data_IF_405377038700
#
_entry.id   IF_405377038700
#
_cell.length_a   1.000
_cell.length_b   1.000
_cell.length_c   1.000
_cell.angle_alpha   90.00
_cell.angle_beta   90.00
_cell.angle_gamma   90.00
#
_symmetry.space_group_name_H-M   'P 1'
#
loop_
_entity.id
_entity.type
_entity.pdbx_description
1 polymer ?
#
# COMPACT_ATOMS: atom_id res chain seq x y z
N UNK A 1 -17.90 -48.50 -72.30
CA UNK A 1 -16.81 -48.20 -72.26
C UNK A 1 -16.65 -46.78 -71.75
N UNK A 2 -17.31 -46.42 -70.61
CA UNK A 2 -16.91 -44.89 -69.47
C UNK A 2 -17.63 -45.21 -68.35
N UNK A 3 -17.41 -44.61 -67.47
CA UNK A 3 -18.01 -45.01 -66.03
C UNK A 3 -17.39 -45.50 -64.81
N UNK A 4 -16.40 -45.90 -64.22
CA UNK A 4 -16.27 -46.68 -63.18
C UNK A 4 -15.23 -46.26 -62.32
N UNK A 5 -14.43 -44.77 -62.49
CA UNK A 5 -13.51 -44.73 -62.23
C UNK A 5 -13.47 -43.31 -61.12
N UNK A 6 -15.10 -42.71 -60.67
CA UNK A 6 -14.98 -41.42 -60.31
C UNK A 6 -16.06 -41.65 -58.77
N UNK A 7 -15.81 -43.03 -58.25
CA UNK A 7 -16.60 -42.87 -56.70
C UNK A 7 -15.85 -43.04 -55.37
N UNK A 8 -14.35 -43.69 -56.10
CA UNK A 8 -13.08 -44.00 -54.89
C UNK A 8 -12.73 -43.06 -54.31
N UNK A 9 -12.53 -41.96 -55.06
CA UNK A 9 -11.80 -40.24 -54.80
C UNK A 9 -12.76 -39.88 -53.79
N UNK A 10 -13.96 -39.56 -54.22
CA UNK A 10 -14.88 -38.95 -52.94
C UNK A 10 -14.88 -39.65 -51.81
N UNK A 11 -15.23 -40.69 -51.32
CA UNK A 11 -15.16 -41.16 -50.37
C UNK A 11 -14.18 -41.31 -49.42
N UNK A 12 -12.34 -41.25 -49.97
CA UNK A 12 -11.71 -41.19 -49.13
C UNK A 12 -10.91 -39.49 -48.59
N UNK A 13 -11.74 -38.67 -49.71
CA UNK A 13 -11.86 -36.60 -49.10
C UNK A 13 -12.68 -36.90 -48.35
N UNK A 14 -14.03 -37.34 -47.98
CA UNK A 14 -14.71 -36.80 -47.24
C UNK A 14 -14.19 -38.01 -45.59
N UNK A 15 -13.84 -39.09 -45.72
CA UNK A 15 -13.64 -40.05 -44.82
C UNK A 15 -11.88 -39.36 -43.74
N UNK A 16 -11.13 -38.50 -44.59
CA UNK A 16 -10.17 -37.32 -44.22
C UNK A 16 -10.70 -36.40 -42.95
N UNK A 17 -11.56 -35.75 -43.70
CA UNK A 17 -12.55 -34.38 -43.08
C UNK A 17 -12.93 -34.64 -41.95
N UNK A 18 -13.65 -35.96 -41.59
CA UNK A 18 -14.15 -36.21 -40.31
C UNK A 18 -12.85 -36.44 -39.29
N UNK A 19 -11.87 -37.30 -39.66
CA UNK A 19 -10.87 -37.29 -38.42
C UNK A 19 -9.99 -36.08 -38.00
N UNK A 20 -10.02 -34.52 -38.85
CA UNK A 20 -9.47 -33.60 -38.26
C UNK A 20 -10.52 -32.76 -37.01
N UNK A 21 -11.70 -33.30 -37.09
CA UNK A 21 -12.64 -32.81 -36.15
C UNK A 21 -12.72 -33.08 -34.68
N UNK A 22 -12.00 -34.51 -34.52
CA UNK A 22 -11.76 -34.91 -32.89
C UNK A 22 -11.09 -34.30 -32.05
N UNK A 23 -10.14 -33.17 -32.37
CA UNK A 23 -9.35 -32.72 -31.21
C UNK A 23 -9.67 -31.20 -31.29
N UNK A 24 -10.30 -30.96 -30.98
CA UNK A 24 -11.44 -29.78 -30.14
C UNK A 24 -10.58 -30.11 -28.76
N UNK A 25 -9.28 -30.24 -28.10
CA UNK A 25 -8.81 -29.72 -27.05
C UNK A 25 -9.80 -28.80 -26.11
N UNK A 26 -10.38 -29.25 -25.27
CA UNK A 26 -11.29 -28.68 -24.56
C UNK A 26 -10.09 -27.83 -23.33
N UNK A 27 -9.24 -26.86 -23.63
CA UNK A 27 -8.80 -26.41 -22.45
C UNK A 27 -9.64 -26.18 -21.14
N UNK A 28 -8.89 -27.07 -20.32
CA UNK A 28 -9.67 -26.93 -18.90
C UNK A 28 -10.06 -25.67 -18.87
N UNK A 29 -11.25 -24.97 -17.92
CA UNK A 29 -11.61 -24.06 -17.90
C UNK A 29 -10.36 -23.93 -16.61
N UNK A 30 -9.45 -22.42 -16.93
CA UNK A 30 -8.76 -21.64 -16.52
C UNK A 30 -9.82 -22.15 -14.57
N UNK A 31 -9.21 -23.09 -13.64
CA UNK A 31 -10.24 -22.82 -12.28
C UNK A 31 -9.20 -21.39 -11.97
N UNK A 32 -10.63 -20.17 -11.71
CA UNK A 32 -10.00 -18.82 -11.40
C UNK A 32 -9.45 -19.23 -10.13
N UNK A 33 -8.08 -19.68 -9.52
CA UNK A 33 -7.47 -19.63 -8.48
C UNK A 33 -7.90 -18.84 -7.28
N UNK A 34 -8.48 -18.81 -6.49
CA UNK A 34 -9.39 -17.56 -5.74
C UNK A 34 -8.02 -17.65 -4.41
N UNK A 35 -7.41 -16.61 -4.32
CA UNK A 35 -6.60 -16.52 -3.19
C UNK A 35 -6.96 -15.80 -1.95
N UNK A 36 -7.02 -16.96 -0.63
CA UNK A 36 -7.52 -16.15 0.81
C UNK A 36 -6.98 -14.62 0.79
N UNK A 37 -5.87 -14.29 0.09
CA UNK A 37 -5.80 -13.10 0.56
C UNK A 37 -6.86 -12.16 -0.25
N UNK A 38 -7.55 -12.27 -1.20
CA UNK A 38 -9.02 -11.29 -1.55
C UNK A 38 -9.77 -11.59 -0.91
N UNK A 39 -10.07 -12.24 0.71
CA UNK A 39 -11.12 -12.37 1.96
C UNK A 39 -10.67 -11.42 2.74
N UNK A 40 -9.48 -10.66 2.77
CA UNK A 40 -8.79 -9.85 3.55
C UNK A 40 -9.04 -8.38 3.93
N UNK A 41 -9.92 -7.98 4.37
CA UNK A 41 -9.94 -6.32 4.55
C UNK A 41 -9.33 -5.81 5.55
N UNK A 42 -8.28 -4.73 5.47
CA UNK A 42 -7.52 -4.40 6.58
C UNK A 42 -8.09 -3.12 6.89
N UNK A 43 -9.65 -2.27 6.40
CA UNK A 43 -9.20 -1.46 7.57
C UNK A 43 -10.46 -2.12 8.67
N UNK A 44 -10.66 -3.66 8.78
CA UNK A 44 -11.68 -4.57 10.36
C UNK A 44 -10.32 -4.06 11.57
N UNK A 45 -11.22 -3.00 12.16
CA UNK A 45 -10.36 -2.50 13.59
C UNK A 45 -9.33 -0.99 13.34
N UNK A 46 -10.13 -0.58 12.26
CA UNK A 46 -9.15 0.69 12.19
C UNK A 46 -10.33 2.06 13.04
N UNK A 47 -11.21 1.14 13.23
CA UNK A 47 -12.28 1.99 14.32
C UNK A 47 -12.70 1.61 15.34
N UNK A 48 -13.68 2.26 16.48
CA UNK A 48 -13.45 2.21 17.85
C UNK A 48 -12.45 2.16 18.90
N UNK A 49 -12.14 1.16 19.01
CA UNK A 49 -11.19 0.36 20.21
C UNK A 49 -10.59 -0.52 19.60
N UNK A 50 -10.35 -0.75 18.05
CA UNK A 50 -9.42 -1.88 17.53
C UNK A 50 -8.00 -1.18 17.10
N UNK A 51 -7.85 -0.24 16.79
CA UNK A 51 -5.86 0.21 16.90
C UNK A 51 -5.57 -0.57 15.76
N UNK A 52 -6.28 -0.69 15.17
CA UNK A 52 -5.41 -1.47 13.61
C UNK A 52 -5.25 -0.38 12.60
N UNK A 53 -4.33 -0.82 11.59
CA UNK A 53 -3.91 0.30 10.45
C UNK A 53 -4.30 -0.45 9.05
N UNK A 54 -4.56 0.01 7.86
CA UNK A 54 -4.59 -0.81 6.98
C UNK A 54 -3.84 -0.71 5.82
N UNK A 55 -2.37 -0.10 6.36
CA UNK A 55 -1.19 -0.12 5.49
C UNK A 55 -0.95 -1.61 4.81
N UNK A 56 0.37 -1.55 4.21
CA UNK A 56 1.23 -2.44 3.48
C UNK A 56 1.46 -2.96 4.80
N UNK A 57 1.78 -4.46 4.63
CA UNK A 57 3.30 -5.43 5.34
C UNK A 57 3.00 -6.91 5.10
N UNK A 58 4.19 -7.20 4.76
CA UNK A 58 4.73 -8.29 4.59
C UNK A 58 3.90 -9.20 6.42
N UNK A 59 3.58 -10.93 6.17
CA UNK A 59 3.36 -11.40 7.22
C UNK A 59 4.95 -11.10 8.21
N UNK A 60 4.66 -10.93 9.58
CA UNK A 60 6.04 -11.01 10.51
C UNK A 60 7.11 -10.04 10.12
N UNK A 61 6.58 -9.14 9.12
CA UNK A 61 8.01 -7.83 8.55
C UNK A 61 7.80 -6.74 9.60
N UNK A 62 9.26 -6.54 9.34
CA UNK A 62 9.69 -5.63 10.49
C UNK A 62 9.11 -4.21 9.80
N UNK A 63 8.69 -4.13 8.42
CA UNK A 63 7.91 -2.82 7.99
C UNK A 63 6.40 -3.09 7.92
N UNK A 64 6.04 -2.05 8.29
CA UNK A 64 4.23 -1.71 8.66
C UNK A 64 4.42 -0.47 8.23
N UNK A 65 4.10 -0.42 6.66
CA UNK A 65 4.07 0.97 6.07
C UNK A 65 2.56 1.60 5.82
N UNK A 66 2.36 2.28 6.39
CA UNK A 66 1.10 3.07 6.68
C UNK A 66 0.38 4.44 6.88
N UNK A 67 -0.58 4.49 6.34
CA UNK A 67 -1.06 5.99 6.72
C UNK A 67 -1.11 6.82 7.96
N UNK A 68 -0.68 7.59 8.59
CA UNK A 68 -0.60 8.55 9.71
C UNK A 68 -1.71 9.70 9.78
N UNK A 69 -2.47 9.86 10.58
CA UNK A 69 -3.74 10.72 10.52
C UNK A 69 -3.27 12.25 10.84
N UNK A 70 -2.13 11.95 11.95
CA UNK A 70 -1.47 12.96 12.48
C UNK A 70 -1.93 13.42 13.56
N UNK A 71 -3.16 13.26 14.24
CA UNK A 71 -3.83 13.56 15.49
C UNK A 71 -3.57 12.60 16.82
N UNK A 72 -3.11 13.15 17.93
CA UNK A 72 -3.11 12.24 19.01
C UNK A 72 -3.88 11.70 19.56
N UNK A 73 -3.89 10.55 20.38
CA UNK A 73 -5.71 10.06 20.74
C UNK A 73 -5.48 8.82 20.97
N UNK A 74 -6.26 8.44 22.30
CA UNK A 74 -6.51 6.91 22.85
C UNK A 74 -6.54 5.79 21.15
N UNK A 75 -8.03 6.26 20.35
CA UNK A 75 -8.12 5.25 19.42
C UNK A 75 -7.25 5.61 18.14
N UNK A 76 -6.06 6.11 18.35
CA UNK A 76 -5.14 6.75 17.25
C UNK A 76 -3.67 5.75 17.35
N UNK A 77 -3.57 5.22 18.20
CA UNK A 77 -2.12 4.42 18.75
C UNK A 77 -1.79 3.46 17.55
N UNK A 78 -2.80 3.44 16.74
CA UNK A 78 -1.84 2.59 15.21
C UNK A 78 -1.52 3.77 14.46
N UNK A 79 -1.30 5.18 14.74
CA UNK A 79 -1.48 5.90 13.60
C UNK A 79 -2.69 6.29 12.93
N UNK A 80 -3.40 5.67 12.32
CA UNK A 80 -4.78 5.28 11.61
C UNK A 80 -6.27 5.50 12.60
N UNK A 81 -6.87 6.40 12.13
CA UNK A 81 -8.05 6.15 12.91
C UNK A 81 -9.45 5.99 11.46
N UNK A 82 -10.22 5.57 11.20
CA UNK A 82 -10.95 5.55 10.03
C UNK A 82 -12.28 6.60 9.98
N UNK A 83 -12.61 7.48 11.22
CA UNK A 83 -13.45 8.21 11.18
C UNK A 83 -12.82 9.74 10.83
N UNK A 84 -11.31 9.52 10.81
CA UNK A 84 -10.63 10.76 10.71
C UNK A 84 -10.53 11.05 9.00
N UNK A 85 -10.39 12.36 8.84
CA UNK A 85 -10.91 12.75 7.35
C UNK A 85 -8.74 13.61 6.63
N UNK A 86 -8.16 13.37 7.52
CA UNK A 86 -6.32 14.14 7.26
C UNK A 86 -5.19 13.02 7.56
N UNK A 87 -4.04 12.96 6.60
CA UNK A 87 -2.99 12.12 6.35
C UNK A 87 -1.78 13.67 6.81
N UNK A 88 -1.37 12.53 7.81
CA UNK A 88 0.16 14.14 7.88
C UNK A 88 1.55 12.94 7.43
N UNK A 89 1.53 11.92 7.09
CA UNK A 89 2.28 11.48 6.43
C UNK A 89 1.92 9.59 6.27
N UNK A 90 3.01 9.41 6.06
CA UNK A 90 3.62 7.93 5.55
C UNK A 90 4.81 6.95 6.14
N UNK A 91 4.34 6.55 7.88
CA UNK A 91 5.57 6.11 8.68
C UNK A 91 5.94 4.30 8.15
N UNK A 92 6.74 4.01 8.49
CA UNK A 92 7.52 2.90 7.99
C UNK A 92 6.63 1.90 9.19
N UNK A 93 6.89 2.21 10.77
CA UNK A 93 6.65 1.29 11.47
C UNK A 93 5.26 1.61 12.90
N UNK A 94 4.72 0.84 12.73
CA UNK A 94 3.54 0.47 13.43
C UNK A 94 2.69 -0.52 14.41
N UNK A 95 2.76 -0.21 15.66
CA UNK A 95 1.72 -1.16 16.39
C UNK A 95 0.20 -1.37 16.13
N UNK A 96 -0.19 -2.49 16.28
CA UNK A 96 -1.58 -2.67 15.98
C UNK A 96 -1.69 -3.44 17.41
N UNK A 97 -3.05 -3.16 18.01
CA UNK A 97 -4.08 -3.70 19.39
C UNK A 97 -3.59 -2.59 20.24
N UNK A 98 -4.34 -2.41 21.60
CA UNK A 98 -4.31 -1.70 22.48
C UNK A 98 -3.14 -1.59 23.20
N UNK A 99 -2.58 -0.50 23.87
CA UNK A 99 -2.05 -0.56 24.82
C UNK A 99 -0.62 0.67 24.45
N UNK A 100 0.37 0.94 23.67
CA UNK A 100 0.88 1.64 23.42
C UNK A 100 1.03 2.67 21.92
N UNK A 101 1.58 3.44 21.81
CA UNK A 101 1.75 4.45 20.99
C UNK A 101 3.05 5.25 20.53
N UNK A 102 3.68 4.11 20.32
CA UNK A 102 4.86 4.07 19.85
C UNK A 102 5.35 3.74 18.34
N UNK A 103 6.36 4.09 18.08
CA UNK A 103 6.85 3.81 16.62
C UNK A 103 6.72 5.14 15.69
N UNK A 104 5.74 5.07 14.67
CA UNK A 104 5.55 5.60 13.55
C UNK A 104 7.25 6.61 12.98
N UNK A 105 8.17 5.61 12.74
CA UNK A 105 9.80 5.56 12.84
C UNK A 105 9.50 6.14 11.05
N UNK A 106 10.51 7.20 10.61
CA UNK A 106 10.70 7.36 9.23
C UNK A 106 9.21 7.94 8.49
N UNK A 107 8.79 8.23 8.47
CA UNK A 107 7.50 9.20 7.99
C UNK A 107 7.91 10.10 7.19
N UNK A 108 7.28 9.32 5.71
CA UNK A 108 7.15 10.56 4.72
C UNK A 108 5.89 11.43 4.69
N UNK A 109 6.16 12.93 3.47
CA UNK A 109 5.12 13.22 3.53
C UNK A 109 5.18 14.01 1.82
N UNK A 110 4.75 13.27 0.88
CA UNK A 110 4.71 14.23 -0.46
C UNK A 110 3.44 15.46 -0.28
N UNK A 111 4.15 16.14 -1.10
CA UNK A 111 3.34 18.00 -1.37
C UNK A 111 3.47 18.35 -2.67
N UNK A 112 2.65 19.09 -3.10
CA UNK A 112 3.16 20.22 -4.39
C UNK A 112 3.14 21.37 -4.06
N UNK A 113 3.60 22.21 -4.20
CA UNK A 113 4.39 23.75 -3.43
C UNK A 113 3.37 24.81 -4.32
N UNK A 114 3.16 25.98 -3.56
CA UNK A 114 3.52 25.98 -2.14
C UNK A 114 2.68 25.00 -1.46
N UNK A 115 3.63 24.17 -0.13
CA UNK A 115 2.61 23.64 0.79
C UNK A 115 1.76 24.28 1.81
N UNK A 116 1.25 24.05 2.75
CA UNK A 116 0.54 24.34 4.12
C UNK A 116 1.08 23.59 5.05
N UNK A 117 1.00 24.43 6.10
CA UNK A 117 1.71 23.74 7.53
C UNK A 117 0.33 24.29 7.97
N UNK A 118 0.01 23.48 9.26
CA UNK A 118 -0.46 23.50 10.49
C UNK A 118 -0.33 23.66 11.38
N UNK A 119 -0.75 23.96 12.72
CA UNK A 119 -0.36 24.38 13.59
C UNK A 119 -0.43 22.55 14.62
N UNK A 120 1.03 22.43 14.92
CA UNK A 120 1.11 20.95 15.93
C UNK A 120 -0.32 20.62 16.43
N UNK A 121 -0.55 19.28 16.66
CA UNK A 121 0.15 18.39 16.12
C UNK A 121 0.40 18.30 14.78
N UNK A 122 -0.54 18.41 13.86
CA UNK A 122 -0.76 18.02 12.50
C UNK A 122 -0.22 18.50 11.75
N UNK A 123 0.47 19.32 11.78
CA UNK A 123 1.40 19.61 10.90
C UNK A 123 1.25 20.09 9.36
N UNK A 124 2.33 19.64 8.74
CA UNK A 124 2.08 19.34 7.38
C UNK A 124 0.93 17.84 6.75
N UNK A 125 -0.09 18.35 6.36
CA UNK A 125 -0.79 16.88 5.81
C UNK A 125 -2.00 17.35 4.82
N UNK A 126 -2.83 16.60 4.52
CA UNK A 126 -3.74 16.85 3.35
C UNK A 126 -4.70 16.23 3.85
N UNK A 127 -5.71 16.82 3.18
CA UNK A 127 -7.54 15.60 3.43
C UNK A 127 -7.47 14.72 2.52
N UNK A 128 -7.93 13.44 2.71
CA UNK A 128 -8.33 12.33 1.74
C UNK A 128 -9.53 12.03 2.16
N UNK A 129 -9.71 11.51 1.39
CA UNK A 129 -11.41 10.61 1.27
C UNK A 129 -11.08 9.05 1.19
N UNK A 130 -12.48 8.06 1.87
CA UNK A 130 -12.10 7.03 1.71
C UNK A 130 -13.02 6.29 0.33
N UNK A 131 -13.31 7.18 -0.56
CA UNK A 131 -14.13 7.21 -1.94
C UNK A 131 -12.67 6.71 -2.63
N UNK A 132 -11.59 7.32 -2.25
CA UNK A 132 -9.97 7.86 -3.26
C UNK A 132 -9.15 6.86 -2.38
N UNK A 133 -9.77 6.07 -1.19
CA UNK A 133 -8.84 4.88 -0.56
C UNK A 133 -9.08 3.72 -0.83
N UNK A 134 -8.13 2.80 -1.11
CA UNK A 134 -8.31 1.30 -1.00
C UNK A 134 -6.70 0.95 -0.05
N UNK A 135 -7.55 -0.44 0.26
CA UNK A 135 -6.36 -1.62 1.17
C UNK A 135 -6.63 -3.16 0.63
N UNK A 136 -5.74 -3.94 0.36
CA UNK A 136 -5.42 -5.12 0.10
C UNK A 136 -4.32 -5.56 0.94
N UNK A 137 -4.34 -6.90 0.50
CA UNK A 137 -3.33 -7.74 1.96
C UNK A 137 -1.93 -7.45 1.16
N UNK A 138 -1.08 -6.72 2.08
CA UNK A 138 0.50 -5.94 1.32
C UNK A 138 0.19 -4.63 0.43
N UNK A 139 -0.72 -4.33 0.29
CA UNK A 139 -0.96 -2.73 -0.83
C UNK A 139 -1.99 -2.26 0.09
N UNK A 140 -1.29 -0.55 0.11
CA UNK A 140 -1.99 0.45 0.20
C UNK A 140 -2.50 1.52 -0.72
N UNK A 141 -3.05 2.80 -1.25
CA UNK A 141 -3.26 3.38 -2.08
C UNK A 141 -4.56 4.35 -1.27
N UNK A 142 -4.15 5.76 -1.44
CA UNK A 142 -5.12 7.11 -1.19
C UNK A 142 -4.61 7.93 -2.16
N UNK A 143 -5.87 8.83 -2.23
CA UNK A 143 -4.82 10.13 -2.96
C UNK A 143 -5.26 11.48 -1.67
N UNK A 144 -4.17 12.19 -1.67
CA UNK A 144 -4.24 13.45 -1.10
C UNK A 144 -5.21 14.55 -2.33
N UNK A 145 -5.83 14.95 -1.32
CA UNK A 145 -6.61 16.00 -1.73
C UNK A 145 -6.48 17.33 -2.05
N UNK A 146 -5.28 17.92 -0.94
CA UNK A 146 -4.63 19.51 -1.02
C UNK A 146 -3.47 19.25 -2.10
N UNK A 147 -3.11 18.14 -2.30
CA UNK A 147 -1.57 18.19 -3.27
C UNK A 147 -2.09 17.42 -4.85
N UNK A 148 -3.21 17.26 -4.83
CA UNK A 148 -3.34 15.99 -5.87
C UNK A 148 -2.53 15.32 -6.21
N UNK A 149 -2.23 14.49 -4.73
CA UNK A 149 -1.20 13.62 -5.11
C UNK A 149 -1.44 12.10 -4.94
N UNK A 150 -1.02 10.88 -5.69
CA UNK A 150 -1.50 9.56 -5.59
C UNK A 150 -0.36 8.93 -5.30
N UNK A 151 -0.63 8.44 -3.81
CA UNK A 151 0.19 7.54 -3.06
C UNK A 151 0.14 5.62 -3.26
N UNK A 152 0.87 4.95 -3.57
CA UNK A 152 0.97 3.66 -3.51
C UNK A 152 1.69 3.40 -2.41
N UNK A 153 1.25 2.28 -1.66
CA UNK A 153 2.39 1.41 -0.70
C UNK A 153 2.45 -0.15 -0.89
N UNK A 154 3.92 -0.27 -0.54
CA UNK A 154 3.58 -2.38 -0.44
C UNK A 154 4.93 -1.97 0.56
N UNK A 155 4.96 -3.19 0.81
CA UNK A 155 6.24 -3.80 1.91
C UNK A 155 6.91 -5.42 1.51
N UNK A 156 8.01 -5.48 1.47
CA UNK A 156 8.44 -6.91 2.14
C UNK A 156 8.72 -6.70 3.70
N UNK A 157 9.11 -8.01 3.88
CA UNK A 157 9.76 -8.15 5.13
C UNK A 157 10.45 -7.44 6.12
N UNK A 158 11.38 -6.38 4.79
CA UNK A 158 12.64 -5.53 5.40
C UNK A 158 12.30 -4.14 4.73
N UNK A 159 11.90 -4.23 3.48
CA UNK A 159 11.87 -2.80 2.86
C UNK A 159 10.24 -2.56 2.74
N UNK A 160 9.76 -1.23 2.61
CA UNK A 160 9.15 -0.19 2.50
C UNK A 160 9.21 0.29 1.02
N UNK A 161 8.34 0.43 0.28
CA UNK A 161 8.02 1.06 -1.54
C UNK A 161 7.19 1.94 -1.24
N UNK A 162 7.31 3.20 -1.73
CA UNK A 162 6.77 4.66 -1.44
C UNK A 162 6.15 4.70 -3.05
N UNK A 163 5.00 4.76 -3.46
CA UNK A 163 5.28 5.28 -4.80
C UNK A 163 4.02 6.85 -4.68
N UNK A 164 4.48 7.85 -5.39
CA UNK A 164 3.98 8.94 -5.23
C UNK A 164 3.81 9.55 -6.79
N UNK A 165 2.15 9.49 -7.54
CA UNK A 165 2.36 10.36 -8.85
C UNK A 165 1.73 11.41 -8.92
N UNK A 166 2.60 12.51 -9.26
CA UNK A 166 2.58 13.94 -8.87
C UNK A 166 1.54 14.49 -10.38
N UNK A 167 0.93 15.80 -9.88
CA UNK A 167 0.29 16.32 -10.82
C UNK A 167 1.34 16.94 -11.41
N UNK A 168 1.70 17.51 -12.69
CA UNK A 168 2.36 19.02 -13.19
C UNK A 168 2.38 20.06 -12.57
N UNK A 169 3.15 19.64 -11.15
CA UNK A 169 3.69 20.89 -10.52
C UNK A 169 4.82 20.45 -9.64
N UNK A 170 5.17 21.94 -8.87
CA UNK A 170 6.86 21.81 -8.45
C UNK A 170 6.46 21.20 -7.28
N UNK A 171 6.75 19.90 -6.76
CA UNK A 171 7.21 18.80 -5.89
C UNK A 171 8.63 18.85 -4.82
N UNK A 172 7.42 18.42 -3.84
CA UNK A 172 9.08 18.00 -2.65
C UNK A 172 8.17 16.96 -1.81
N UNK A 173 9.18 15.94 -1.30
CA UNK A 173 8.41 15.15 -0.31
C UNK A 173 9.28 15.53 1.37
N UNK A 174 8.82 15.72 2.08
CA UNK A 174 9.14 15.69 3.55
C UNK A 174 9.38 14.55 3.88
N UNK A 175 10.60 14.35 4.61
CA UNK A 175 11.24 13.49 5.83
C UNK A 175 11.29 14.27 7.49
N UNK A 176 9.88 13.41 7.98
CA UNK A 176 10.03 13.86 9.39
C UNK A 176 10.12 12.44 9.85
N UNK A 177 11.48 13.15 10.98
CA UNK A 177 12.43 12.21 11.90
C UNK A 177 11.56 12.58 13.35
N UNK A 178 11.50 13.41 13.49
CA UNK A 178 10.33 14.15 14.88
C UNK A 178 9.15 13.50 14.77
N UNK A 179 8.25 12.80 13.92
CA UNK A 179 7.02 12.31 13.94
C UNK A 179 6.58 11.78 15.15
N UNK A 180 6.09 12.09 16.09
CA UNK A 180 5.50 11.57 17.26
C UNK A 180 3.87 11.55 17.72
N UNK A 181 3.43 10.44 18.27
CA UNK A 181 1.75 10.52 18.07
C UNK A 181 2.13 10.10 20.02
N UNK A 182 1.19 10.74 20.34
CA UNK A 182 0.90 10.28 21.71
C UNK A 182 2.46 9.94 22.63
N UNK A 183 2.75 9.06 23.08
CA UNK A 183 3.89 8.87 24.25
C UNK A 183 5.28 8.93 23.50
N UNK A 184 4.92 8.42 22.19
CA UNK A 184 6.55 8.73 21.43
C UNK A 184 7.12 9.96 21.45
N UNK A 185 8.62 9.95 21.86
CA UNK A 185 9.22 11.07 21.41
C UNK A 185 10.68 10.52 21.03
N UNK A 186 11.40 11.81 19.78
CA UNK A 186 12.20 11.62 19.31
C UNK A 186 13.58 11.94 20.46
N UNK A 187 14.51 11.09 20.56
CA UNK A 187 15.91 11.88 21.58
C UNK A 187 16.85 11.89 20.68
N UNK A 188 17.15 11.40 19.50
CA UNK A 188 18.37 12.00 18.49
C UNK A 188 17.81 11.38 17.10
N UNK A 189 18.19 11.84 16.29
CA UNK A 189 18.08 11.56 14.87
C UNK A 189 19.09 12.40 14.10
N UNK A 190 19.76 11.57 12.73
CA UNK A 190 20.41 11.88 11.95
C UNK A 190 20.08 11.72 10.50
N UNK A 191 20.49 12.61 10.15
CA UNK A 191 20.30 12.38 8.08
C UNK A 191 21.90 12.18 7.32
N UNK A 192 22.10 11.76 6.52
CA UNK A 192 23.16 11.59 5.47
C UNK A 192 22.65 11.44 4.50
N UNK A 193 23.23 12.29 3.43
CA UNK A 193 23.11 12.42 1.67
C UNK A 193 24.17 11.85 1.55
N UNK A 194 24.07 10.49 0.55
CA UNK A 194 24.81 9.79 0.00
C UNK A 194 25.44 9.75 -1.08
N UNK A 195 24.74 10.44 -1.35
CA UNK A 195 24.59 10.52 -3.07
C UNK A 195 23.37 11.29 -3.49
N UNK A 196 22.99 11.62 -4.98
CA UNK A 196 22.31 12.05 -5.61
C UNK A 196 20.38 11.43 -5.91
N UNK A 197 20.21 10.38 -5.18
CA UNK A 197 19.65 9.08 -5.12
C UNK A 197 19.26 8.34 -3.56
N UNK A 198 20.75 8.68 -2.89
CA UNK A 198 20.07 7.94 -1.52
C UNK A 198 20.41 8.78 -0.28
N UNK A 199 19.76 9.17 0.23
CA UNK A 199 20.02 9.09 1.87
C UNK A 199 19.87 7.63 2.95
N UNK A 200 20.90 8.26 3.96
CA UNK A 200 20.74 7.23 5.32
C UNK A 200 21.01 7.74 6.45
N UNK A 201 20.47 7.46 7.53
CA UNK A 201 20.21 8.00 9.03
C UNK A 201 19.44 6.82 9.37
N UNK A 202 19.18 7.52 10.76
CA UNK A 202 18.65 6.79 12.15
C UNK A 202 17.60 7.92 12.83
N UNK A 203 16.86 7.24 13.64
CA UNK A 203 16.00 7.57 14.55
C UNK A 203 16.04 6.90 15.92
N UNK A 204 16.44 7.35 17.13
CA UNK A 204 15.97 7.27 18.83
C UNK A 204 15.03 8.03 19.27
N UNK A 205 13.95 6.74 19.72
CA UNK A 205 12.81 7.41 20.12
C UNK A 205 13.00 6.34 22.02
N UNK A 206 11.96 7.02 22.71
CA UNK A 206 11.85 6.70 23.87
C UNK A 206 10.34 7.02 23.54
N UNK A 207 9.21 5.82 24.90
CA UNK A 207 7.98 6.13 24.37
C UNK A 207 8.07 4.97 25.41
N UNK A 208 6.60 3.73 25.24
CA UNK A 208 6.26 3.23 25.84
C UNK A 208 7.65 2.10 26.49
N UNK A 209 8.19 1.33 24.91
CA UNK A 209 9.43 0.99 24.90
C UNK A 209 10.92 1.84 25.16
N UNK A 210 11.57 1.65 25.70
CA UNK A 210 12.76 2.72 26.15
C UNK A 210 13.72 2.37 24.99
N UNK A 211 14.54 2.89 24.33
CA UNK A 211 15.56 2.96 23.54
C UNK A 211 15.52 2.45 22.80
N UNK A 212 14.95 2.86 21.50
CA UNK A 212 14.37 2.28 20.03
C UNK A 212 15.32 2.95 19.25
#
# INVERSE_FOLDING_TARGET
LCNIMKLSELSFGILLLFFFSACVSQQPDAETECYATEYVNPFIGTDFTGNTYPGAQAPFGMVQLSPDNGLPGWDRISGYFYPDSTIAGFSHTHLSGTGAGDLYDISFMPVTLPYKEADAPLGIHSLFSHDEETASAGYYQVRLKDYDINVELTATERCGIQRYTFPEADAAIFLNLRKAMNWDFTNDTRIEVVDSVTIQGYRFSDGWARGQ
#
